data_IF_121838181686
#
_entry.id   IF_121838181686
#
_cell.length_a   1.000
_cell.length_b   1.000
_cell.length_c   1.000
_cell.angle_alpha   90.00
_cell.angle_beta   90.00
_cell.angle_gamma   90.00
#
_symmetry.space_group_name_H-M   'P 1'
#
loop_
_entity.id
_entity.type
_entity.pdbx_description
1 polymer ?
#
# COMPACT_ATOMS: atom_id res chain seq x y z
N UNK A 1 14.05 -29.69 -13.13
CA UNK A 1 14.34 -27.78 -12.96
C UNK A 1 13.13 -27.18 -11.69
N UNK A 2 12.15 -27.40 -11.56
CA UNK A 2 11.26 -27.14 -10.73
C UNK A 2 11.53 -27.31 -9.30
N UNK A 3 12.09 -28.23 -8.83
CA UNK A 3 12.02 -28.79 -7.94
C UNK A 3 13.68 -27.59 -7.12
N UNK A 4 14.52 -27.93 -8.32
CA UNK A 4 15.81 -26.93 -7.97
C UNK A 4 15.87 -25.62 -7.85
N UNK A 5 14.53 -25.04 -8.25
CA UNK A 5 14.09 -23.32 -7.82
C UNK A 5 13.18 -23.18 -6.22
N UNK A 6 12.67 -24.38 -6.22
CA UNK A 6 12.17 -24.31 -4.32
C UNK A 6 12.57 -24.71 -3.69
N UNK A 7 13.90 -25.59 -3.72
CA UNK A 7 15.38 -25.99 -3.09
C UNK A 7 15.84 -24.97 -2.84
N UNK A 8 16.23 -23.86 -3.83
CA UNK A 8 17.08 -22.53 -3.97
C UNK A 8 16.21 -21.83 -2.93
N UNK A 9 15.05 -21.63 -2.76
CA UNK A 9 14.21 -20.62 -2.16
C UNK A 9 14.04 -21.10 -0.94
N UNK A 10 14.24 -22.29 -0.85
CA UNK A 10 13.74 -22.77 0.48
C UNK A 10 15.09 -22.45 1.27
N UNK A 11 16.48 -22.64 0.80
CA UNK A 11 17.77 -22.55 1.28
C UNK A 11 18.19 -21.32 1.46
N UNK A 12 17.27 -20.07 0.78
CA UNK A 12 17.89 -18.87 0.89
C UNK A 12 16.83 -18.33 1.50
N UNK A 13 16.02 -18.53 1.49
CA UNK A 13 14.76 -17.37 2.59
C UNK A 13 14.68 -18.35 3.68
N UNK A 14 14.78 -19.48 3.81
CA UNK A 14 14.63 -19.71 5.23
C UNK A 14 15.36 -20.51 6.71
N UNK A 15 16.75 -20.93 5.36
CA UNK A 15 18.15 -21.40 5.92
C UNK A 15 18.96 -20.22 6.29
N UNK A 16 19.00 -19.42 5.42
CA UNK A 16 20.05 -18.37 5.26
C UNK A 16 19.67 -17.19 5.74
N UNK A 17 18.78 -16.84 5.63
CA UNK A 17 17.62 -15.87 5.51
C UNK A 17 17.70 -14.65 5.12
N UNK A 18 18.66 -14.79 3.37
CA UNK A 18 18.81 -14.13 2.69
C UNK A 18 17.38 -13.74 1.89
N UNK A 19 17.65 -12.63 0.84
CA UNK A 19 16.57 -12.05 -0.25
C UNK A 19 17.20 -12.69 -1.29
N UNK A 20 16.06 -13.32 -2.24
CA UNK A 20 16.25 -13.56 -3.23
C UNK A 20 16.47 -12.94 -4.44
N UNK A 21 17.43 -13.32 -5.61
CA UNK A 21 17.93 -12.34 -6.20
C UNK A 21 16.48 -12.24 -7.60
N UNK A 22 16.70 -11.67 -8.58
CA UNK A 22 15.48 -11.44 -9.61
C UNK A 22 15.92 -13.05 -10.48
N UNK A 23 17.14 -13.28 -10.57
CA UNK A 23 17.09 -14.73 -11.54
C UNK A 23 16.29 -15.79 -11.35
N UNK A 24 16.53 -15.89 -9.77
CA UNK A 24 15.50 -16.87 -9.16
C UNK A 24 14.30 -16.13 -8.69
N UNK A 25 13.62 -15.53 -8.58
CA UNK A 25 12.31 -14.74 -8.80
C UNK A 25 12.14 -14.67 -9.80
N UNK A 26 12.06 -14.97 -11.09
CA UNK A 26 11.98 -15.23 -12.39
C UNK A 26 11.42 -16.91 -12.43
N UNK A 27 12.70 -17.52 -12.28
CA UNK A 27 12.59 -18.95 -12.03
C UNK A 27 11.49 -19.56 -11.51
N UNK A 28 10.96 -18.80 -10.04
CA UNK A 28 9.85 -19.05 -9.32
C UNK A 28 8.52 -18.97 -10.27
N UNK A 29 8.77 -17.70 -10.67
CA UNK A 29 7.59 -17.33 -11.28
C UNK A 29 7.02 -17.73 -12.51
N UNK A 30 7.96 -18.20 -12.94
CA UNK A 30 7.74 -19.51 -14.45
C UNK A 30 7.51 -20.89 -13.85
N UNK A 31 6.88 -21.16 -12.84
CA UNK A 31 7.15 -22.62 -12.46
C UNK A 31 5.29 -23.05 -12.98
N UNK A 32 5.27 -23.79 -13.00
CA UNK A 32 4.12 -24.54 -13.82
C UNK A 32 2.90 -24.69 -12.73
N UNK A 33 1.53 -25.02 -12.98
CA UNK A 33 0.71 -24.84 -12.27
C UNK A 33 0.72 -25.86 -11.26
N UNK A 34 1.37 -27.15 -11.30
CA UNK A 34 1.55 -28.43 -11.04
C UNK A 34 2.25 -28.14 -9.34
N UNK A 35 3.64 -27.15 -9.72
CA UNK A 35 4.44 -26.91 -8.64
C UNK A 35 3.33 -25.59 -8.03
N UNK A 36 2.73 -24.58 -8.17
CA UNK A 36 1.77 -23.83 -7.65
C UNK A 36 1.35 -24.43 -6.22
N UNK A 37 1.18 -25.46 -5.15
CA UNK A 37 0.74 -25.91 -4.44
C UNK A 37 2.11 -25.78 -3.58
N UNK A 38 3.18 -26.44 -4.05
CA UNK A 38 4.41 -26.30 -2.91
C UNK A 38 5.03 -24.81 -2.87
N UNK A 39 4.85 -23.90 -4.17
CA UNK A 39 5.03 -22.61 -4.12
C UNK A 39 4.76 -21.84 -3.06
N UNK A 40 3.20 -21.86 -2.73
CA UNK A 40 2.57 -21.17 -2.06
C UNK A 40 2.85 -22.15 -0.38
N UNK A 41 3.21 -23.48 -0.24
CA UNK A 41 3.59 -23.71 1.33
C UNK A 41 4.73 -23.27 1.24
N UNK A 42 5.43 -23.06 0.46
CA UNK A 42 6.80 -22.53 0.78
C UNK A 42 6.98 -20.64 0.98
N UNK A 43 5.76 -20.14 0.56
CA UNK A 43 6.14 -18.44 0.49
C UNK A 43 5.10 -18.56 2.01
N UNK A 44 3.86 -19.56 2.79
CA UNK A 44 3.93 -19.26 3.49
C UNK A 44 4.78 -19.80 4.92
N UNK A 45 5.29 -20.70 4.78
CA UNK A 45 6.45 -20.97 6.03
C UNK A 45 7.67 -19.77 5.89
N UNK A 46 7.71 -19.07 4.84
CA UNK A 46 9.02 -17.71 4.76
C UNK A 46 8.08 -16.79 5.23
N UNK A 47 6.91 -16.39 5.14
CA UNK A 47 5.78 -15.46 5.67
C UNK A 47 6.12 -15.60 7.34
N UNK A 48 6.07 -16.85 7.76
CA UNK A 48 5.86 -17.08 9.34
C UNK A 48 6.92 -16.87 9.53
N UNK A 49 7.84 -17.28 8.67
CA UNK A 49 9.35 -17.08 9.71
C UNK A 49 9.85 -15.77 9.73
N UNK A 50 9.58 -14.93 8.71
CA UNK A 50 9.94 -13.92 8.94
C UNK A 50 9.21 -12.45 9.59
N UNK A 51 7.73 -13.30 9.59
CA UNK A 51 6.75 -12.23 10.13
C UNK A 51 6.34 -12.47 10.96
N UNK A 52 6.40 -13.61 11.76
CA UNK A 52 5.30 -14.53 12.14
C UNK A 52 3.97 -14.64 12.14
N UNK A 53 2.37 -15.11 12.95
CA UNK A 53 1.82 -15.49 12.46
C UNK A 53 0.64 -14.22 12.61
N UNK A 54 1.45 -13.41 13.44
CA UNK A 54 0.18 -11.52 13.33
C UNK A 54 0.11 -11.44 11.82
N UNK A 55 -1.41 -10.70 11.62
CA UNK A 55 -1.70 -9.96 10.50
C UNK A 55 -2.32 -8.55 10.99
N UNK A 56 -1.88 -7.52 10.16
CA UNK A 56 -2.09 -6.26 10.71
C UNK A 56 -3.27 -6.07 9.64
N UNK A 57 -3.75 -5.13 10.32
CA UNK A 57 -5.66 -4.78 9.73
C UNK A 57 -5.57 -3.26 9.21
N UNK A 58 -6.00 -2.72 8.34
CA UNK A 58 -5.20 -1.79 7.63
C UNK A 58 -6.68 -0.92 6.95
N UNK A 59 -6.97 0.46 6.77
CA UNK A 59 -7.84 1.18 5.94
C UNK A 59 -7.83 2.18 5.60
N UNK A 60 -8.33 1.61 4.18
CA UNK A 60 -8.02 2.69 3.29
C UNK A 60 -8.99 3.59 2.88
N UNK A 61 -8.90 4.94 2.83
CA UNK A 61 -9.70 5.69 2.41
C UNK A 61 -9.58 6.81 1.19
N UNK A 62 -10.50 6.85 0.19
CA UNK A 62 -10.54 7.50 -0.76
C UNK A 62 -10.79 9.19 -0.79
N UNK A 63 -9.60 9.60 -0.04
CA UNK A 63 -9.72 10.60 0.77
C UNK A 63 -9.59 11.81 -0.57
N UNK A 64 -9.77 11.41 -1.75
CA UNK A 64 -10.27 12.43 -3.11
C UNK A 64 -10.68 11.68 -3.78
N UNK A 65 -11.61 11.94 -4.96
CA UNK A 65 -11.92 10.71 -5.91
C UNK A 65 -11.87 11.24 -7.15
N UNK A 66 -11.76 10.43 -8.25
CA UNK A 66 -12.08 10.76 -9.24
C UNK A 66 -11.47 11.99 -10.07
N UNK A 67 -11.63 12.49 -11.18
CA UNK A 67 -10.77 13.87 -12.05
C UNK A 67 -9.30 13.61 -12.46
N UNK A 68 -8.34 12.18 -11.76
CA UNK A 68 -7.14 12.01 -11.72
C UNK A 68 -7.01 12.78 -13.48
N UNK A 69 -6.15 13.64 -13.62
CA UNK A 69 -5.29 13.76 -14.79
C UNK A 69 -4.60 12.75 -15.67
N UNK A 70 -4.40 11.65 -15.44
CA UNK A 70 -3.13 10.73 -15.67
C UNK A 70 -4.33 9.68 -16.99
N UNK A 71 -3.99 8.97 -17.87
CA UNK A 71 -4.69 7.66 -18.48
C UNK A 71 -4.30 6.41 -18.82
N UNK A 72 -3.97 6.00 -17.37
CA UNK A 72 -3.96 5.27 -16.67
C UNK A 72 -5.14 3.75 -17.25
N UNK A 73 -5.24 3.11 -18.30
CA UNK A 73 -6.06 2.53 -19.01
C UNK A 73 -6.75 1.95 -18.16
N UNK A 74 -6.78 1.11 -17.47
CA UNK A 74 -7.34 0.06 -15.99
C UNK A 74 -7.89 0.82 -14.68
N UNK A 75 -7.57 2.55 -14.99
CA UNK A 75 -7.82 3.34 -14.01
C UNK A 75 -9.40 3.99 -13.83
N UNK A 76 -10.11 3.90 -13.00
CA UNK A 76 -11.69 4.13 -13.13
C UNK A 76 -11.79 5.29 -12.51
N UNK A 77 -10.43 6.03 -11.87
CA UNK A 77 -10.60 7.41 -11.08
C UNK A 77 -9.70 8.50 -12.52
N UNK A 78 -9.37 7.97 -13.87
CA UNK A 78 -9.42 8.61 -14.93
C UNK A 78 -9.64 9.20 -15.65
N UNK A 79 -9.45 10.78 -15.53
CA UNK A 79 -10.28 11.99 -16.13
C UNK A 79 -10.26 11.65 -17.60
N UNK A 80 -9.81 10.83 -18.22
CA UNK A 80 -9.90 11.09 -19.63
C UNK A 80 -10.65 9.57 -20.35
N UNK A 81 -11.16 8.75 -19.55
CA UNK A 81 -12.08 7.60 -19.80
C UNK A 81 -13.53 7.93 -19.10
N UNK A 82 -14.37 7.44 -19.76
CA UNK A 82 -15.81 7.74 -19.49
C UNK A 82 -16.16 6.27 -18.12
N UNK A 83 -16.23 7.02 -16.92
CA UNK A 83 -16.59 5.78 -15.80
C UNK A 83 -17.80 5.77 -14.92
N UNK A 84 -17.71 5.55 -14.14
CA UNK A 84 -19.04 6.15 -12.94
C UNK A 84 -18.72 6.77 -11.96
N UNK A 85 -17.78 6.76 -12.16
CA UNK A 85 -16.89 7.54 -10.96
C UNK A 85 -17.67 9.11 -10.93
N UNK A 86 -17.73 9.19 -10.19
CA UNK A 86 -18.54 10.51 -9.43
C UNK A 86 -17.22 11.12 -8.73
N UNK A 87 -16.69 12.64 -9.51
CA UNK A 87 -15.99 13.71 -9.05
C UNK A 87 -16.35 14.00 -7.32
N UNK A 88 -15.39 13.50 -6.67
CA UNK A 88 -15.41 14.31 -5.17
C UNK A 88 -14.48 14.96 -4.51
N UNK A 89 -14.62 16.24 -4.32
CA UNK A 89 -13.09 16.87 -3.46
C UNK A 89 -12.33 16.22 -2.43
N UNK A 90 -11.46 16.81 -1.68
CA UNK A 90 -11.40 16.30 -0.72
C UNK A 90 -11.85 16.28 0.20
N UNK A 91 -11.81 15.28 1.15
CA UNK A 91 -12.17 15.24 2.74
C UNK A 91 -11.89 16.01 3.56
N UNK A 92 -12.81 16.79 4.30
CA UNK A 92 -12.30 17.78 5.14
C UNK A 92 -11.83 17.28 6.25
N UNK A 93 -10.43 17.67 7.00
CA UNK A 93 -9.72 17.18 8.15
C UNK A 93 -10.64 16.03 9.06
N UNK A 94 -11.43 16.81 9.78
CA UNK A 94 -12.28 15.90 10.49
C UNK A 94 -12.58 15.10 10.29
N UNK A 95 -13.42 14.99 8.82
CA UNK A 95 -13.52 13.82 8.55
C UNK A 95 -12.80 12.33 8.34
N UNK A 96 -11.65 12.64 7.88
CA UNK A 96 -10.40 11.92 8.04
C UNK A 96 -10.25 11.33 9.54
N UNK A 97 -10.62 12.25 10.83
CA UNK A 97 -10.08 11.97 12.08
C UNK A 97 -11.18 11.47 12.40
N UNK A 98 -12.34 11.54 11.93
CA UNK A 98 -13.43 10.34 12.37
C UNK A 98 -12.92 9.18 12.05
N UNK A 99 -12.71 8.89 10.35
CA UNK A 99 -12.75 7.58 10.21
C UNK A 99 -11.34 6.61 10.56
N UNK A 100 -10.45 7.72 11.10
CA UNK A 100 -8.94 6.97 11.29
C UNK A 100 -9.33 6.60 12.70
N UNK A 101 -10.18 7.30 13.97
CA UNK A 101 -10.87 6.93 15.11
C UNK A 101 -11.69 5.37 14.90
N UNK A 102 -12.52 5.86 13.77
CA UNK A 102 -13.30 4.44 13.68
C UNK A 102 -12.73 3.18 12.97
N UNK A 103 -11.74 3.32 12.42
CA UNK A 103 -10.59 2.48 11.71
C UNK A 103 -9.87 1.62 13.20
N UNK A 104 -9.39 2.69 13.96
CA UNK A 104 -9.20 2.13 15.13
C UNK A 104 -9.87 1.58 16.06
N UNK A 105 -10.89 1.84 16.08
CA UNK A 105 -12.06 1.21 17.00
C UNK A 105 -12.49 -0.17 16.32
N UNK A 106 -12.56 -0.50 15.51
CA UNK A 106 -12.43 -1.45 14.67
C UNK A 106 -11.15 -2.19 14.45
N UNK A 107 -10.07 -2.21 15.91
CA UNK A 107 -8.82 -2.58 15.75
C UNK A 107 -7.96 -2.61 14.89
N UNK A 108 -8.29 -1.76 13.71
CA UNK A 108 -6.89 -1.25 12.50
C UNK A 108 -5.90 -0.48 13.62
N UNK A 109 -4.63 -0.64 12.65
CA UNK A 109 -3.51 -0.50 13.30
C UNK A 109 -2.69 0.76 12.22
N UNK A 110 -3.48 0.79 10.82
CA UNK A 110 -3.09 1.86 9.65
C UNK A 110 -4.15 2.24 9.82
N UNK A 111 -4.32 3.80 8.92
CA UNK A 111 -5.25 4.41 8.27
C UNK A 111 -4.22 5.04 7.15
N UNK A 112 -4.92 4.44 5.57
CA UNK A 112 -4.20 5.40 4.52
C UNK A 112 -5.09 6.66 3.98
N UNK A 113 -4.33 7.40 3.52
CA UNK A 113 -5.28 8.40 2.68
C UNK A 113 -4.81 8.46 1.53
N UNK A 114 -5.48 8.00 0.40
CA UNK A 114 -5.57 8.19 -0.75
C UNK A 114 -5.89 9.22 -2.19
N UNK A 115 -5.61 9.68 -2.49
CA UNK A 115 -6.10 10.73 -3.91
C UNK A 115 -5.77 10.55 -5.03
N UNK A 116 -6.79 10.91 -5.57
CA UNK A 116 -6.79 10.72 -7.40
C UNK A 116 -6.20 11.82 -8.01
N UNK A 117 -4.53 11.88 -7.80
CA UNK A 117 -3.77 12.78 -8.62
C UNK A 117 -2.90 12.14 -9.64
N UNK A 118 -2.03 12.96 -9.93
CA UNK A 118 -0.71 11.90 -10.87
C UNK A 118 0.21 12.56 -9.81
N UNK A 119 0.02 13.61 -8.85
CA UNK A 119 1.36 13.61 -7.78
C UNK A 119 0.02 15.24 -6.78
N UNK A 120 0.89 15.86 -5.92
CA UNK A 120 0.14 16.17 -4.80
C UNK A 120 0.76 18.07 -5.02
N UNK A 121 0.19 19.09 -5.41
CA UNK A 121 0.59 20.65 -5.27
C UNK A 121 0.53 20.53 -3.77
N UNK A 122 1.05 22.17 -3.81
CA UNK A 122 1.37 22.78 -2.56
C UNK A 122 0.14 22.49 -1.40
N UNK A 123 -1.29 23.11 -2.08
CA UNK A 123 -2.03 23.14 -1.71
C UNK A 123 -2.58 21.28 -0.96
N UNK A 124 -2.75 20.56 -1.64
CA UNK A 124 -3.01 19.18 -1.59
C UNK A 124 -1.87 18.67 -0.72
N UNK A 125 -0.83 19.24 -0.34
CA UNK A 125 0.57 18.79 0.49
C UNK A 125 0.60 19.06 1.68
N UNK A 126 -0.51 20.76 1.55
CA UNK A 126 -0.77 21.15 3.16
C UNK A 126 -1.75 20.28 3.68
N UNK A 127 -3.22 19.79 3.15
CA UNK A 127 -4.43 19.49 2.86
C UNK A 127 -3.98 17.98 4.16
N UNK A 128 -3.00 17.43 2.99
CA UNK A 128 -2.80 16.18 3.39
C UNK A 128 -1.55 15.94 4.90
N UNK A 129 -1.03 17.04 5.11
CA UNK A 129 -0.17 17.33 5.97
C UNK A 129 -0.81 17.60 7.90
N UNK A 130 -1.67 18.76 7.30
CA UNK A 130 -2.51 18.84 8.26
C UNK A 130 -3.80 18.04 8.55
N UNK A 131 -4.31 16.69 7.97
CA UNK A 131 -5.10 15.67 8.39
C UNK A 131 -4.34 14.74 9.18
N UNK A 132 -2.99 14.26 8.33
CA UNK A 132 -1.62 13.30 9.19
C UNK A 132 -1.83 14.19 10.36
N UNK A 133 -1.39 15.12 10.85
CA UNK A 133 -0.87 16.03 12.16
C UNK A 133 -2.21 15.66 13.11
N UNK A 134 -3.49 16.21 12.90
CA UNK A 134 -4.48 16.28 13.51
C UNK A 134 -4.66 14.72 13.76
N UNK A 135 -4.55 13.07 12.76
CA UNK A 135 -4.95 12.12 13.14
C UNK A 135 -4.38 11.78 14.11
N UNK A 136 -2.66 11.77 14.09
CA UNK A 136 -1.70 11.28 15.14
C UNK A 136 -1.76 12.08 16.46
N UNK A 137 -2.56 13.76 16.94
CA UNK A 137 -2.75 14.26 17.76
C UNK A 137 -4.13 13.45 18.59
N UNK A 138 -4.84 12.90 17.92
CA UNK A 138 -6.21 12.39 18.38
C UNK A 138 -6.24 10.97 18.49
N UNK A 139 -5.99 10.09 17.70
CA UNK A 139 -5.84 8.49 17.38
C UNK A 139 -4.03 8.27 17.74
N UNK A 140 -3.69 7.06 18.36
CA UNK A 140 -2.92 6.28 18.13
C UNK A 140 -3.33 5.60 16.91
N UNK A 141 -2.83 5.67 15.61
CA UNK A 141 -2.69 4.80 14.65
C UNK A 141 -1.32 5.45 13.44
N UNK A 142 -0.71 4.32 12.92
CA UNK A 142 0.02 4.57 11.88
C UNK A 142 -0.81 4.80 10.78
N UNK A 143 -0.44 6.59 10.14
CA UNK A 143 -0.91 7.43 9.30
C UNK A 143 0.28 7.07 7.64
N UNK A 144 -1.08 6.27 6.69
CA UNK A 144 -0.03 6.14 5.54
C UNK A 144 -0.69 7.11 4.10
N UNK A 145 -0.19 7.33 3.03
CA UNK A 145 -0.24 8.13 2.39
C UNK A 145 -0.11 7.64 0.96
N UNK A 146 -1.28 7.58 -0.16
CA UNK A 146 -0.80 7.41 -1.53
C UNK A 146 -0.98 8.63 -2.71
N UNK A 147 -0.27 9.08 -2.22
CA UNK A 147 -0.46 10.80 -3.27
C UNK A 147 0.14 10.75 -4.49
N UNK A 148 0.33 9.80 -5.19
CA UNK A 148 1.05 9.86 -6.88
C UNK A 148 2.67 9.74 -6.76
N UNK A 149 2.93 10.53 -7.86
CA UNK A 149 4.48 10.64 -7.74
C UNK A 149 4.99 11.80 -7.30
N UNK A 150 5.68 11.45 -5.82
CA UNK A 150 6.14 13.17 -5.26
C UNK A 150 7.10 13.70 -5.78
N UNK A 151 7.70 15.15 -5.83
CA UNK A 151 8.24 16.10 -5.66
C UNK A 151 9.76 15.81 -4.86
N UNK A 152 11.23 16.09 -4.77
CA UNK A 152 11.64 16.31 -4.05
C UNK A 152 11.19 17.10 -2.63
N UNK A 153 11.95 16.80 -1.42
CA UNK A 153 11.41 17.72 -0.32
C UNK A 153 9.68 17.01 0.29
N UNK A 154 9.21 17.01 -0.88
CA UNK A 154 7.86 16.09 -0.46
C UNK A 154 7.62 14.69 0.23
N UNK A 155 8.65 14.60 0.25
CA UNK A 155 8.83 12.70 1.24
C UNK A 155 8.90 13.22 2.90
N UNK A 156 10.00 13.82 2.76
CA UNK A 156 10.90 14.41 4.01
C UNK A 156 9.74 15.33 4.58
N UNK A 157 8.91 15.96 4.22
CA UNK A 157 7.40 16.85 4.84
C UNK A 157 6.74 16.02 5.38
N UNK A 158 6.40 14.77 4.48
CA UNK A 158 5.02 13.68 5.07
C UNK A 158 5.49 13.08 6.59
N UNK A 159 7.11 12.71 6.42
CA UNK A 159 8.05 12.07 7.22
C UNK A 159 7.93 12.74 8.40
N UNK A 160 8.06 13.94 8.51
CA UNK A 160 7.82 15.06 9.80
C UNK A 160 6.53 15.33 10.28
N UNK A 161 5.46 14.92 9.07
CA UNK A 161 4.43 14.77 10.15
C UNK A 161 3.45 14.05 11.17
#
# INVERSE_FOLDING_TARGET
MQAAALDQARATLLERREQIGRRLAERLAALPDDALPELFALAHRVRLAWMGPAVEVESIISAKTGGCPEDCVFCSQSARFHTDVVREPMLPTGQLVELARRTRALGGTEFCIVVAVRGPDERMMRAVIDATRAIRAEVDIEVAASLGILRDGQAERLAEA
#
